data_IF_118410336121
#
_entry.id   IF_118410336121
#
_cell.length_a   1.000
_cell.length_b   1.000
_cell.length_c   1.000
_cell.angle_alpha   90.00
_cell.angle_beta   90.00
_cell.angle_gamma   90.00
#
_symmetry.space_group_name_H-M   'P 1'
#
loop_
_entity.id
_entity.type
_entity.pdbx_description
1 polymer ?
#
# COMPACT_ATOMS: atom_id res chain seq x y z
N UNK A 1 33.10 -2.75 -7.07
CA UNK A 1 32.50 -3.98 -7.15
C UNK A 1 31.19 -3.27 -7.78
N UNK A 2 29.84 -3.95 -8.33
CA UNK A 2 28.24 -3.40 -8.53
C UNK A 2 27.74 -3.31 -7.01
N UNK A 3 28.05 -3.42 -6.17
CA UNK A 3 27.26 -3.72 -5.15
C UNK A 3 27.72 -2.75 -3.89
N UNK A 4 28.98 -2.02 -4.20
CA UNK A 4 29.95 -1.00 -3.42
C UNK A 4 28.73 0.15 -3.22
N UNK A 5 28.61 0.86 -2.34
CA UNK A 5 27.95 1.87 -1.91
C UNK A 5 28.90 3.17 -2.40
N UNK A 6 27.75 4.32 -3.60
CA UNK A 6 28.64 4.85 -4.63
C UNK A 6 30.19 6.08 -3.66
N UNK A 7 30.62 6.38 -4.57
CA UNK A 7 31.99 7.27 -4.14
C UNK A 7 31.70 8.43 -3.89
N UNK A 8 31.71 8.83 -2.21
CA UNK A 8 31.00 10.39 -2.16
C UNK A 8 29.72 10.16 -1.32
N UNK A 9 29.23 8.98 -0.98
CA UNK A 9 28.13 8.30 -0.11
C UNK A 9 28.67 9.04 1.36
N UNK A 10 27.89 9.38 2.17
CA UNK A 10 28.06 9.83 3.54
C UNK A 10 27.50 8.76 4.48
N UNK A 11 28.24 8.79 5.82
CA UNK A 11 27.89 7.37 6.62
C UNK A 11 26.71 8.34 7.16
N UNK A 12 25.72 7.58 7.40
CA UNK A 12 24.88 7.20 8.16
C UNK A 12 24.47 6.77 9.62
N UNK A 13 24.24 7.08 10.41
CA UNK A 13 24.16 6.72 11.89
C UNK A 13 25.80 6.10 12.63
N UNK A 14 26.93 6.57 11.42
CA UNK A 14 27.67 6.08 11.93
C UNK A 14 28.30 5.26 11.03
N UNK A 15 27.75 4.38 9.99
CA UNK A 15 28.01 3.20 9.47
C UNK A 15 27.71 3.14 7.90
N UNK A 16 28.24 3.09 7.16
CA UNK A 16 28.09 2.74 5.68
C UNK A 16 26.11 2.53 5.40
N UNK A 17 25.72 3.55 4.83
CA UNK A 17 24.58 3.20 4.69
C UNK A 17 23.61 1.99 3.87
N UNK A 18 24.31 1.26 3.51
CA UNK A 18 23.89 -0.27 2.98
C UNK A 18 23.84 -0.91 4.39
N UNK A 19 24.51 -0.58 5.58
CA UNK A 19 24.50 -2.09 6.67
C UNK A 19 23.30 -1.43 7.50
N UNK A 20 22.49 -0.42 7.26
CA UNK A 20 21.40 -0.64 7.79
C UNK A 20 19.99 -1.59 7.54
N UNK A 21 20.54 -2.39 6.51
CA UNK A 21 19.52 -3.65 6.19
C UNK A 21 20.51 -4.72 6.62
N UNK A 22 20.40 -5.92 7.53
CA UNK A 22 21.14 -6.86 7.92
C UNK A 22 22.22 -7.82 6.98
N UNK A 23 22.86 -7.85 7.24
CA UNK A 23 23.77 -8.81 6.28
C UNK A 23 23.21 -9.89 5.56
N UNK A 24 22.16 -10.88 6.01
CA UNK A 24 21.85 -11.90 5.99
C UNK A 24 20.81 -11.56 4.98
N UNK A 25 19.97 -10.28 4.80
CA UNK A 25 19.05 -10.48 3.92
C UNK A 25 19.94 -9.55 2.67
N UNK A 26 20.74 -8.36 2.57
CA UNK A 26 21.53 -8.01 1.76
C UNK A 26 22.07 -9.06 1.15
N UNK A 27 22.71 -10.23 1.55
CA UNK A 27 23.23 -11.75 0.61
C UNK A 27 22.21 -11.81 -0.28
N UNK A 28 21.63 -11.90 0.06
CA UNK A 28 19.87 -12.33 -0.40
C UNK A 28 19.27 -11.29 -1.57
N UNK A 29 19.46 -10.34 -1.13
CA UNK A 29 19.13 -9.63 -2.24
C UNK A 29 20.30 -9.11 -3.51
N UNK A 30 21.59 -9.07 -3.39
CA UNK A 30 22.85 -9.68 -4.23
C UNK A 30 22.97 -10.77 -4.90
N UNK A 31 21.86 -11.72 -4.11
CA UNK A 31 21.61 -13.16 -4.97
C UNK A 31 20.98 -13.34 -5.81
N UNK A 32 19.70 -12.35 -5.69
CA UNK A 32 18.25 -12.70 -6.64
C UNK A 32 18.58 -11.87 -8.05
N UNK A 33 17.55 -12.50 -8.77
CA UNK A 33 17.47 -11.60 -9.90
C UNK A 33 17.17 -10.42 -10.39
N UNK A 34 15.95 -10.22 -9.44
CA UNK A 34 15.76 -8.64 -9.76
C UNK A 34 16.59 -7.52 -9.26
N UNK A 35 17.90 -7.83 -8.12
CA UNK A 35 18.62 -7.14 -8.25
C UNK A 35 19.76 -7.59 -9.18
N UNK A 36 20.16 -8.36 -9.75
CA UNK A 36 21.03 -8.24 -10.84
C UNK A 36 20.23 -7.59 -12.32
N UNK A 37 19.27 -8.15 -12.46
CA UNK A 37 18.24 -7.37 -13.62
C UNK A 37 17.85 -6.45 -13.58
N UNK A 38 17.16 -5.75 -13.04
CA UNK A 38 16.57 -4.39 -12.65
C UNK A 38 16.93 -3.63 -11.55
N UNK A 39 18.10 -3.63 -11.04
CA UNK A 39 18.67 -2.52 -9.93
C UNK A 39 20.18 -2.44 -10.40
N UNK A 40 20.93 -3.28 -11.68
CA UNK A 40 22.08 -2.97 -12.07
C UNK A 40 21.82 -1.60 -12.73
N UNK A 41 22.89 -0.77 -12.56
CA UNK A 41 23.42 0.21 -12.72
C UNK A 41 22.05 1.78 -12.40
N UNK A 42 21.36 1.42 -11.89
CA UNK A 42 19.76 2.38 -11.43
C UNK A 42 20.06 3.38 -10.91
N UNK A 43 20.12 4.58 -11.05
CA UNK A 43 20.05 6.15 -10.96
C UNK A 43 18.87 6.59 -10.02
N UNK A 44 18.59 7.87 -9.21
CA UNK A 44 17.79 7.96 -8.56
C UNK A 44 16.52 8.19 -9.80
N UNK A 45 16.68 9.13 -10.68
CA UNK A 45 15.71 9.03 -11.90
C UNK A 45 14.91 7.67 -12.46
N UNK A 46 15.90 6.56 -12.52
CA UNK A 46 15.10 5.52 -13.26
C UNK A 46 14.91 4.47 -12.17
N UNK A 47 14.74 4.84 -10.67
CA UNK A 47 14.52 4.19 -9.79
C UNK A 47 12.59 4.50 -9.57
N UNK A 48 12.27 5.18 -10.18
CA UNK A 48 10.89 6.15 -10.17
C UNK A 48 10.33 5.07 -11.27
N UNK A 49 10.75 4.22 -12.05
CA UNK A 49 10.24 3.82 -13.17
C UNK A 49 9.93 1.91 -12.43
N UNK A 50 11.00 1.61 -11.98
CA UNK A 50 11.07 0.65 -11.17
C UNK A 50 10.25 0.69 -10.03
N UNK A 51 10.40 1.37 -9.24
CA UNK A 51 9.19 2.12 -7.85
C UNK A 51 7.88 1.66 -8.52
N UNK A 52 7.27 2.08 -9.93
CA UNK A 52 5.81 2.37 -10.50
C UNK A 52 5.45 0.65 -10.50
N UNK A 53 6.51 0.02 -11.05
CA UNK A 53 6.11 -1.36 -11.77
C UNK A 53 5.49 -2.48 -9.72
N UNK A 54 6.10 -1.86 -8.61
CA UNK A 54 6.01 -2.71 -7.78
C UNK A 54 4.47 -2.98 -7.34
N UNK A 55 4.44 -4.58 -6.81
CA UNK A 55 2.70 -4.61 -6.41
C UNK A 55 2.76 -5.05 -5.29
N UNK A 56 3.49 -4.93 -4.29
CA UNK A 56 3.45 -4.95 -3.06
C UNK A 56 4.81 -4.26 -2.36
N UNK A 57 4.32 -4.18 -1.08
CA UNK A 57 5.73 -4.04 0.24
C UNK A 57 5.58 -5.03 0.95
N UNK A 58 7.20 -5.22 1.55
CA UNK A 58 7.02 -6.59 2.36
C UNK A 58 8.60 -6.38 2.99
N UNK A 59 9.04 -7.69 3.61
CA UNK A 59 10.50 -7.80 3.75
C UNK A 59 10.94 -8.96 3.02
N UNK A 60 11.06 -10.37 3.73
CA UNK A 60 11.58 -11.42 2.73
C UNK A 60 10.34 -12.41 3.09
N UNK A 61 10.23 -13.21 2.00
CA UNK A 61 9.06 -14.53 1.71
C UNK A 61 9.40 -15.81 1.18
N UNK A 62 8.67 -16.82 1.87
CA UNK A 62 8.80 -17.85 1.44
C UNK A 62 10.54 -18.35 1.88
N UNK A 63 11.49 -19.19 0.45
CA UNK A 63 12.08 -19.49 1.11
C UNK A 63 13.33 -18.27 0.93
N UNK A 64 13.57 -17.29 1.79
CA UNK A 64 14.17 -16.22 2.42
C UNK A 64 14.79 -15.20 1.33
N UNK A 65 13.79 -14.94 0.15
CA UNK A 65 13.11 -14.12 -1.43
C UNK A 65 13.03 -13.11 -0.82
N UNK A 66 13.88 -11.89 -1.23
CA UNK A 66 13.57 -10.52 -0.68
C UNK A 66 12.56 -10.41 -1.74
N UNK A 67 11.94 -9.16 -1.49
CA UNK A 67 10.98 -8.52 -2.34
C UNK A 67 10.98 -7.45 -2.94
N UNK A 68 10.71 -6.96 -4.30
CA UNK A 68 11.46 -5.96 -4.96
C UNK A 68 11.43 -4.67 -4.69
N UNK A 69 10.34 -4.49 -3.61
CA UNK A 69 10.83 -3.36 -2.79
C UNK A 69 11.55 -3.28 -1.47
N UNK A 70 12.11 -4.35 -1.28
CA UNK A 70 13.34 -4.39 -0.52
C UNK A 70 15.09 -3.84 -1.55
N UNK A 71 14.49 -4.47 -2.27
CA UNK A 71 15.77 -4.31 -3.56
C UNK A 71 15.81 -3.04 -3.88
N UNK A 72 14.54 -2.49 -4.16
CA UNK A 72 14.80 -1.25 -4.29
C UNK A 72 15.34 0.08 -3.55
N UNK A 73 14.85 -0.22 -1.93
CA UNK A 73 15.24 0.36 -0.22
C UNK A 73 17.08 0.03 -0.43
N UNK A 74 16.95 -1.08 -0.76
CA UNK A 74 18.65 -1.54 -0.69
C UNK A 74 19.28 -0.77 -1.77
N UNK A 75 18.73 -0.51 -3.31
CA UNK A 75 19.62 0.87 -4.10
C UNK A 75 19.20 1.75 -3.69
N UNK A 76 18.10 2.75 -3.25
CA UNK A 76 18.35 3.89 -2.53
C UNK A 76 19.43 4.02 -1.62
N UNK A 77 19.62 3.21 -0.68
CA UNK A 77 20.54 2.70 0.35
C UNK A 77 22.36 3.10 -0.38
N UNK A 78 22.36 2.33 -1.53
CA UNK A 78 23.60 2.05 -2.24
C UNK A 78 23.86 3.47 -2.91
N UNK A 79 22.94 4.03 -3.47
CA UNK A 79 23.53 5.37 -4.34
C UNK A 79 22.85 6.58 -3.04
N UNK A 80 22.11 6.64 -2.74
CA UNK A 80 21.86 7.77 -1.09
C UNK A 80 21.45 9.06 -2.32
N UNK A 81 20.28 9.42 -2.56
CA UNK A 81 19.61 10.51 -3.46
C UNK A 81 19.64 11.85 -2.35
N UNK A 82 19.79 12.95 -2.80
CA UNK A 82 19.69 14.25 -2.07
C UNK A 82 18.33 14.29 -1.30
N UNK A 83 18.13 14.94 -0.59
CA UNK A 83 16.94 15.23 0.12
C UNK A 83 15.68 15.32 -0.45
N UNK A 84 15.78 16.54 -1.23
CA UNK A 84 15.03 17.45 -1.96
C UNK A 84 14.25 16.57 -2.98
N UNK A 85 15.15 15.61 -3.76
CA UNK A 85 14.04 14.16 -4.50
C UNK A 85 13.49 13.43 -3.53
N UNK A 86 14.22 12.89 -2.33
CA UNK A 86 13.30 12.23 -1.51
C UNK A 86 11.86 12.44 -1.08
N UNK A 87 12.14 14.44 -0.63
CA UNK A 87 10.95 14.80 -0.88
C UNK A 87 9.78 15.09 -1.81
N UNK A 88 10.21 15.01 -2.99
CA UNK A 88 9.78 15.12 -4.20
C UNK A 88 9.31 13.78 -4.15
N UNK A 89 9.18 11.83 -4.14
CA UNK A 89 9.12 10.95 -4.20
C UNK A 89 8.21 10.64 -3.11
N UNK A 90 8.11 11.54 -2.00
CA UNK A 90 7.06 11.48 -0.83
C UNK A 90 6.01 12.77 -1.34
N UNK A 91 6.32 13.69 -2.31
CA UNK A 91 4.79 14.53 -2.38
C UNK A 91 4.58 14.18 -3.73
N UNK A 92 4.60 12.83 -4.32
CA UNK A 92 4.46 12.21 -5.44
C UNK A 92 3.30 10.92 -5.04
N UNK A 93 1.34 11.77 -4.91
CA UNK A 93 1.11 10.81 -4.66
C UNK A 93 0.34 10.04 -5.22
N UNK A 94 0.37 9.81 -6.71
CA UNK A 94 -0.09 9.18 -7.69
C UNK A 94 0.29 7.59 -7.07
N UNK A 95 1.83 7.54 -6.89
CA UNK A 95 2.85 6.06 -6.60
C UNK A 95 2.90 5.57 -5.36
N UNK A 96 1.68 5.04 -4.60
CA UNK A 96 1.45 4.83 -3.44
C UNK A 96 2.67 3.72 -2.93
N UNK A 97 3.59 3.16 -4.12
CA UNK A 97 4.59 2.50 -3.72
C UNK A 97 5.97 3.06 -3.67
N UNK A 98 6.16 3.92 -4.53
CA UNK A 98 7.28 4.77 -4.40
C UNK A 98 7.01 5.75 -3.00
N UNK A 99 5.72 6.30 -2.92
CA UNK A 99 5.68 6.83 -1.56
C UNK A 99 6.21 6.58 -0.34
N UNK A 100 5.83 5.02 -0.04
CA UNK A 100 5.86 4.27 0.92
C UNK A 100 7.64 3.78 0.96
N UNK A 101 8.19 3.55 -0.15
CA UNK A 101 9.72 3.01 -0.28
C UNK A 101 10.35 4.74 0.10
N UNK A 102 9.87 6.15 -0.46
CA UNK A 102 10.53 7.31 0.77
C UNK A 102 10.44 7.58 1.71
N UNK A 103 9.14 6.81 2.37
CA UNK A 103 8.59 7.09 3.78
C UNK A 103 9.56 6.04 4.59
N UNK A 104 10.05 4.57 4.08
CA UNK A 104 10.81 4.16 4.73
C UNK A 104 12.51 4.33 4.86
N UNK A 105 12.64 4.73 3.13
CA UNK A 105 13.82 5.30 3.27
C UNK A 105 14.36 6.43 4.55
N UNK A 106 13.28 7.82 4.52
CA UNK A 106 13.52 8.70 5.03
C UNK A 106 13.58 8.14 6.56
N UNK A 107 12.54 7.52 7.27
CA UNK A 107 12.73 6.79 8.74
C UNK A 107 14.11 6.23 8.93
N UNK A 108 14.74 5.79 7.95
CA UNK A 108 16.18 4.45 8.12
C UNK A 108 17.30 5.86 8.04
N UNK A 109 17.35 7.44 7.53
CA UNK A 109 18.25 8.07 7.05
C UNK A 109 18.06 8.97 7.63
N UNK A 110 16.73 9.75 8.25
CA UNK A 110 16.54 11.35 8.58
C UNK A 110 17.07 11.55 9.66
N UNK A 111 17.20 12.71 10.43
CA UNK A 111 17.19 13.52 12.18
C UNK A 111 15.61 13.06 12.41
N UNK A 112 15.61 12.58 13.69
CA UNK A 112 14.32 12.10 14.02
C UNK A 112 12.97 12.91 14.22
N UNK A 113 13.52 14.69 13.90
CA UNK A 113 12.60 15.36 13.57
C UNK A 113 12.22 15.71 12.23
N UNK A 114 13.44 15.53 11.24
CA UNK A 114 12.71 15.36 9.88
C UNK A 114 11.63 14.32 9.73
N UNK A 115 11.93 13.20 10.34
CA UNK A 115 11.20 12.25 10.27
C UNK A 115 9.61 12.27 10.90
N UNK A 116 9.54 12.90 11.45
CA UNK A 116 8.44 13.61 12.10
C UNK A 116 7.35 14.75 11.22
N UNK A 117 8.25 15.27 10.85
CA UNK A 117 8.17 16.46 9.96
C UNK A 117 7.30 16.19 8.53
N UNK A 118 8.31 15.23 8.04
CA UNK A 118 7.87 14.55 6.22
C UNK A 118 6.97 13.38 7.07
N UNK A 119 6.94 12.47 7.77
CA UNK A 119 6.34 11.20 7.60
C UNK A 119 4.80 11.11 8.36
N UNK A 120 4.09 12.50 9.63
CA UNK A 120 2.81 12.46 10.07
C UNK A 120 1.78 13.08 9.15
N UNK A 121 2.53 14.01 7.99
CA UNK A 121 1.17 14.38 7.29
C UNK A 121 0.71 13.36 6.20
N UNK A 122 1.15 11.94 6.39
CA UNK A 122 0.99 10.38 5.65
C UNK A 122 0.29 9.91 6.32
N UNK A 123 0.13 10.21 7.67
CA UNK A 123 -1.24 9.68 8.62
C UNK A 123 -2.44 10.07 7.80
N UNK A 124 -2.75 10.86 6.95
CA UNK A 124 -3.88 11.05 6.64
C UNK A 124 -4.50 10.37 5.32
N UNK A 125 -3.44 9.49 4.34
CA UNK A 125 -3.22 8.64 3.09
C UNK A 125 -4.17 7.18 3.54
N UNK A 126 -5.59 7.08 3.66
CA UNK A 126 -6.31 5.85 3.84
C UNK A 126 -6.08 4.75 2.58
N UNK A 127 -5.15 4.92 1.34
CA UNK A 127 -5.04 4.25 0.16
C UNK A 127 -4.03 2.59 0.49
N UNK A 128 -4.98 2.00 -0.01
CA UNK A 128 -4.54 0.43 0.11
C UNK A 128 -3.00 -0.03 -0.45
N UNK A 129 -2.42 -0.60 0.51
CA UNK A 129 -1.31 -1.52 0.18
C UNK A 129 -1.18 -2.91 -0.25
N UNK A 130 -0.95 -3.50 -0.46
CA UNK A 130 -0.17 -5.08 -0.44
C UNK A 130 1.29 -5.58 0.11
N UNK A 131 0.66 -5.96 1.73
CA UNK A 131 1.77 -6.47 2.19
C UNK A 131 2.28 -7.70 2.07
N UNK A 132 3.59 -8.10 1.77
CA UNK A 132 3.89 -9.35 1.41
C UNK A 132 4.58 -9.93 3.11
N UNK A 133 3.79 -10.88 3.56
CA UNK A 133 4.02 -11.38 4.48
C UNK A 133 5.16 -13.07 4.33
N UNK A 134 5.64 -13.69 5.07
CA UNK A 134 6.44 -14.71 5.02
C UNK A 134 5.00 -15.74 3.69
N UNK A 135 4.44 -15.99 4.41
CA UNK A 135 3.10 -16.94 3.93
C UNK A 135 1.65 -16.44 2.56
N UNK A 136 1.93 -15.15 2.96
CA UNK A 136 0.46 -14.79 1.79
C UNK A 136 1.47 -12.90 1.35
N UNK A 137 -0.32 -12.62 1.33
CA UNK A 137 -0.39 -11.39 1.14
C UNK A 137 -1.33 -10.94 1.81
N UNK A 138 -1.44 -9.86 2.74
CA UNK A 138 -1.97 -8.98 3.57
C UNK A 138 -2.27 -7.63 2.95
N UNK A 139 -4.09 -7.21 3.17
CA UNK A 139 -4.08 -5.16 2.82
C UNK A 139 -3.36 -4.70 4.19
N UNK A 140 -3.09 -3.67 3.45
CA UNK A 140 -2.32 -2.84 4.79
C UNK A 140 -2.72 -1.44 3.97
N UNK A 141 -2.63 -0.29 4.96
CA UNK A 141 -2.80 1.04 4.46
C UNK A 141 -1.90 2.11 4.70
N UNK A 142 -1.56 3.28 4.26
CA UNK A 142 -0.18 3.75 4.19
C UNK A 142 -0.06 4.42 5.59
N UNK A 143 -1.18 4.78 5.80
CA UNK A 143 -1.36 5.32 7.22
C UNK A 143 -0.67 4.39 8.54
N UNK A 144 -2.06 3.28 8.37
CA UNK A 144 -0.66 2.29 9.00
C UNK A 144 0.78 1.90 9.09
N UNK A 145 0.93 1.85 7.66
CA UNK A 145 2.73 1.42 7.14
C UNK A 145 3.23 2.79 8.09
N UNK A 146 2.87 4.01 7.89
CA UNK A 146 3.50 4.98 8.65
C UNK A 146 3.39 4.61 10.16
N UNK A 147 2.67 4.41 10.80
CA UNK A 147 2.88 4.57 12.41
C UNK A 147 3.68 3.74 12.33
N UNK A 148 3.37 2.42 11.46
CA UNK A 148 4.34 0.72 12.06
C UNK A 148 5.61 1.88 11.74
N UNK A 149 5.86 2.60 10.72
CA UNK A 149 7.59 3.01 10.49
C UNK A 149 7.98 3.79 11.79
N UNK A 150 6.83 4.70 12.54
CA UNK A 150 7.29 5.74 13.88
C UNK A 150 7.38 4.93 15.27
N UNK A 151 6.76 3.72 15.23
CA UNK A 151 6.90 3.20 16.15
C UNK A 151 6.93 1.88 17.15
N UNK A 152 7.25 0.95 15.77
CA UNK A 152 8.11 -0.54 15.88
C UNK A 152 9.16 0.10 15.54
N UNK A 153 10.03 -1.35 16.07
CA UNK A 153 11.50 -1.21 16.03
C UNK A 153 11.79 -2.42 14.81
N UNK A 154 10.38 -2.96 14.23
CA UNK A 154 10.85 -3.80 12.88
C UNK A 154 9.99 -3.28 11.66
N UNK A 155 10.26 -3.10 10.84
CA UNK A 155 9.40 -3.28 9.86
C UNK A 155 10.02 -3.84 8.32
N UNK A 156 9.06 -4.57 7.61
CA UNK A 156 9.39 -4.78 6.24
C UNK A 156 10.86 -5.69 6.56
N UNK A 157 11.11 -6.88 7.93
CA UNK A 157 12.06 -7.59 7.99
C UNK A 157 13.24 -7.03 8.70
N UNK A 158 13.77 -5.52 8.57
CA UNK A 158 14.46 -4.67 8.76
C UNK A 158 14.67 -3.86 10.33
N UNK A 159 15.74 -3.67 11.31
CA UNK A 159 15.88 -3.30 12.45
C UNK A 159 15.92 -1.71 11.97
N UNK A 160 14.96 -0.82 12.56
CA UNK A 160 14.81 0.22 12.51
C UNK A 160 15.57 0.93 12.99
N UNK A 161 16.37 2.38 12.76
CA UNK A 161 17.65 2.77 13.68
C UNK A 161 16.60 3.76 14.70
N UNK A 162 16.91 3.43 16.07
CA UNK A 162 16.11 4.22 17.19
C UNK A 162 16.11 5.53 16.97
N UNK A 163 15.31 6.09 16.93
CA UNK A 163 15.05 7.65 17.42
C UNK A 163 13.90 7.81 18.42
N UNK A 164 14.47 9.09 19.11
CA UNK A 164 14.39 9.75 20.53
C UNK A 164 12.34 9.92 19.77
N UNK A 165 11.57 9.68 21.13
CA UNK A 165 9.89 9.67 20.74
C UNK A 165 9.70 10.77 21.00
N UNK A 166 8.62 10.98 19.87
CA UNK A 166 8.06 12.81 19.87
C UNK A 166 8.08 13.52 21.20
N UNK A 167 7.36 12.58 22.14
CA UNK A 167 7.25 13.27 23.60
C UNK A 167 8.52 13.49 23.61
N UNK A 168 9.52 13.41 23.97
CA UNK A 168 10.81 13.80 24.23
C UNK A 168 11.28 14.82 23.45
N UNK A 169 10.93 14.94 22.52
CA UNK A 169 11.19 16.15 21.52
C UNK A 169 10.55 17.32 21.38
N UNK A 170 9.16 17.04 22.00
CA UNK A 170 7.93 18.39 21.96
C UNK A 170 8.39 19.12 23.63
N UNK A 171 8.96 17.89 24.46
CA UNK A 171 9.59 18.66 25.73
C UNK A 171 11.29 19.65 25.88
N UNK A 172 11.61 18.85 24.81
CA UNK A 172 12.91 19.30 24.10
C UNK A 172 12.66 20.80 23.51
N UNK A 173 11.47 20.95 22.49
CA UNK A 173 11.40 21.79 22.17
C UNK A 173 11.84 22.07 20.50
N UNK A 174 12.14 20.94 20.01
CA UNK A 174 12.82 20.24 19.02
C UNK A 174 11.70 19.91 17.56
N UNK A 175 10.52 19.69 18.46
CA UNK A 175 9.51 19.60 17.65
C UNK A 175 7.77 20.47 18.46
N UNK A 176 7.11 21.31 17.75
CA UNK A 176 5.60 21.49 18.13
C UNK A 176 4.82 20.47 18.26
N UNK A 177 3.54 21.10 18.97
CA UNK A 177 2.53 19.58 19.46
C UNK A 177 1.71 19.30 17.69
N UNK A 178 1.81 18.35 18.46
CA UNK A 178 1.03 17.28 16.90
C UNK A 178 0.05 17.99 16.74
N UNK A 179 0.12 18.43 14.85
CA UNK A 179 -0.95 18.97 14.40
C UNK A 179 -1.71 17.72 13.21
N UNK A 180 -2.73 17.25 14.76
CA UNK A 180 -3.77 16.04 14.11
C UNK A 180 -4.90 16.90 13.75
N UNK A 181 -5.46 16.39 12.16
CA UNK A 181 -6.50 16.62 11.35
C UNK A 181 -7.77 16.53 12.32
N UNK A 182 -7.57 15.47 13.19
CA UNK A 182 -9.00 15.19 13.80
C UNK A 182 -9.07 15.94 15.48
N UNK A 183 -8.26 16.64 15.76
CA UNK A 183 -8.09 17.38 16.50
C UNK A 183 -8.45 19.46 16.36
N UNK A 184 -8.04 19.59 15.40
CA UNK A 184 -8.45 20.75 14.46
C UNK A 184 -10.36 20.64 14.21
N UNK A 185 -10.27 19.15 13.29
CA UNK A 185 -12.31 19.35 13.38
C UNK A 185 -12.35 18.62 14.26
N UNK A 186 -12.48 18.64 15.43
CA UNK A 186 -13.06 18.53 17.19
C UNK A 186 -12.94 19.77 17.52
N UNK A 187 -12.14 20.40 17.95
CA UNK A 187 -11.62 21.97 18.64
C UNK A 187 -12.52 22.92 17.75
N UNK A 188 -12.99 22.96 16.58
CA UNK A 188 -13.78 23.78 15.56
C UNK A 188 -14.83 23.61 15.44
N UNK A 189 -15.24 22.06 16.21
CA UNK A 189 -16.79 22.01 16.54
C UNK A 189 -17.30 22.52 17.91
N UNK A 190 -16.72 22.85 18.55
CA UNK A 190 -16.72 23.03 20.61
C UNK A 190 -17.24 24.78 20.14
N UNK A 191 -16.96 25.53 19.21
CA UNK A 191 -17.71 26.51 19.35
C UNK A 191 -18.88 26.92 18.39
N UNK A 192 -19.65 25.90 17.81
CA UNK A 192 -20.56 25.93 17.36
C UNK A 192 -22.00 25.24 18.49
N UNK A 193 -21.46 24.92 19.80
CA UNK A 193 -22.29 23.95 20.41
C UNK A 193 -23.16 24.82 21.60
N UNK A 194 -22.01 25.97 21.88
CA UNK A 194 -22.57 26.82 23.47
C UNK A 194 -23.64 27.50 23.26
N UNK A 195 -24.55 28.13 22.16
CA UNK A 195 -25.38 29.04 21.51
C UNK A 195 -26.50 28.29 20.94
N UNK A 196 -27.31 27.51 22.32
CA UNK A 196 -28.98 26.92 21.75
C UNK A 196 -29.60 26.72 22.77
N UNK A 197 -29.94 27.21 24.48
CA UNK A 197 -31.18 27.02 25.16
C UNK A 197 -31.64 28.25 25.52
N UNK A 198 -32.83 27.95 25.49
CA UNK A 198 -33.49 29.17 26.23
C UNK A 198 -34.31 30.36 24.88
N UNK A 199 -35.26 30.73 24.21
CA UNK A 199 -36.85 29.60 25.30
C UNK A 199 -38.23 30.92 24.23
N UNK A 200 -39.35 29.65 24.46
CA UNK A 200 -40.27 30.57 24.44
C UNK A 200 -41.10 29.14 24.11
N UNK A 201 -42.49 29.34 25.41
CA UNK A 201 -43.95 27.96 24.96
C UNK A 201 -44.46 29.09 24.57
N UNK A 202 -45.56 28.86 23.56
CA UNK A 202 -46.91 29.40 23.31
C UNK A 202 -48.01 28.10 22.88
N UNK A 203 -49.19 28.71 23.39
CA UNK A 203 -50.09 27.67 22.77
C UNK A 203 -51.29 27.27 21.90
N UNK A 204 -51.48 25.99 21.61
CA UNK A 204 -53.20 25.76 21.02
C UNK A 204 -53.92 26.66 20.22
N UNK A 205 -54.42 26.03 18.98
CA UNK A 205 -55.01 24.27 18.29
C UNK A 205 -56.16 24.65 18.03
N UNK A 206 -56.57 23.54 16.80
CA UNK A 206 -58.14 23.39 15.78
C UNK A 206 -57.64 25.06 14.70
N UNK A 207 -58.36 24.12 13.61
CA UNK A 207 -59.09 22.64 13.08
C UNK A 207 -60.08 22.90 12.01
N UNK A 208 -60.31 21.78 10.89
CA UNK A 208 -60.88 21.72 9.91
C UNK A 208 -61.29 22.34 8.07
N UNK A 209 -61.06 21.83 7.76
CA UNK A 209 -62.13 21.61 6.66
C UNK A 209 -62.01 22.20 5.26
N UNK A 210 -61.53 21.46 4.32
CA UNK A 210 -62.63 21.86 2.89
C UNK A 210 -62.47 22.94 1.85
N UNK A 211 -62.45 22.40 0.92
CA UNK A 211 -63.48 23.23 -0.81
C UNK A 211 -63.00 24.33 -1.21
N UNK A 212 -63.12 24.70 -2.51
CA UNK A 212 -63.36 24.07 -3.24
C UNK A 212 -63.86 24.91 -4.97
N UNK A 213 -62.77 24.23 -6.07
CA UNK A 213 -62.91 25.01 -7.36
C UNK A 213 -61.92 26.48 -7.99
N UNK A 214 -62.45 26.81 -8.45
CA UNK A 214 -62.71 26.79 -9.66
C UNK A 214 -62.15 27.63 -11.05
N UNK A 215 -61.95 27.21 -12.45
CA UNK A 215 -61.92 27.98 -13.04
C UNK A 215 -60.49 28.54 -13.68
N UNK A 216 -60.10 28.97 -15.27
CA UNK A 216 -60.14 28.54 -16.41
C UNK A 216 -60.22 29.20 -17.45
N UNK A 217 -58.79 29.18 -18.87
CA UNK A 217 -58.64 28.97 -19.90
C UNK A 217 -57.14 29.11 -20.17
N UNK A 218 -57.27 28.60 -21.36
CA UNK A 218 -56.80 28.27 -22.50
C UNK A 218 -55.56 28.92 -23.39
N UNK A 219 -54.98 29.04 -24.14
CA UNK A 219 -54.98 27.98 -25.39
C UNK A 219 -53.90 27.14 -25.76
N UNK A 220 -54.07 26.58 -26.64
CA UNK A 220 -53.84 25.59 -27.27
C UNK A 220 -52.98 25.91 -28.71
N UNK A 221 -52.38 25.18 -29.74
CA UNK A 221 -52.17 23.31 -29.66
C UNK A 221 -50.57 23.08 -30.61
N UNK A 222 -50.18 22.16 -30.49
CA UNK A 222 -49.94 20.54 -30.89
C UNK A 222 -48.78 20.59 -32.23
N UNK A 223 -48.59 19.80 -32.95
CA UNK A 223 -48.91 18.17 -32.93
C UNK A 223 -47.16 17.15 -32.92
N UNK A 224 -48.30 15.81 -32.85
CA UNK A 224 -46.97 14.81 -33.07
C UNK A 224 -45.77 14.57 -32.65
N UNK A 225 -45.65 12.94 -32.80
CA UNK A 225 -46.52 11.57 -33.05
C UNK A 225 -45.70 10.96 -31.96
N UNK A 226 -46.45 10.23 -30.97
CA UNK A 226 -47.27 8.79 -31.74
C UNK A 226 -46.24 7.60 -31.76
N UNK A 227 -46.22 6.34 -31.69
CA UNK A 227 -46.45 5.51 -30.49
C UNK A 227 -45.80 3.82 -30.44
N UNK A 228 -45.83 3.12 -29.54
CA UNK A 228 -46.97 2.14 -28.72
C UNK A 228 -46.64 1.74 -27.50
N UNK A 229 -47.13 1.02 -26.66
CA UNK A 229 -48.30 0.28 -26.35
C UNK A 229 -48.30 -0.88 -26.88
N UNK A 230 -49.02 -2.07 -27.13
CA UNK A 230 -49.18 -2.41 -25.20
C UNK A 230 -49.03 -4.08 -24.93
N UNK A 231 -49.54 -4.94 -24.05
CA UNK A 231 -50.46 -6.09 -23.72
C UNK A 231 -49.39 -7.79 -24.43
N UNK A 232 -49.53 -8.73 -23.24
CA UNK A 232 -50.41 -9.01 -22.57
C UNK A 232 -49.98 -10.50 -22.62
N UNK A 233 -50.51 -11.32 -21.34
CA UNK A 233 -50.64 -12.61 -21.36
C UNK A 233 -49.82 -14.09 -21.78
N UNK A 234 -48.95 -14.55 -20.94
CA UNK A 234 -49.22 -15.54 -20.62
C UNK A 234 -48.23 -16.75 -20.50
N UNK A 235 -48.90 -17.95 -20.57
CA UNK A 235 -48.28 -19.43 -20.82
C UNK A 235 -46.75 -19.76 -20.15
N UNK A 236 -46.91 -20.01 -18.90
CA UNK A 236 -46.05 -21.34 -18.29
C UNK A 236 -45.25 -22.35 -19.28
N UNK A 237 -43.84 -22.54 -19.82
CA UNK A 237 -43.72 -23.86 -20.07
C UNK A 237 -42.36 -24.32 -19.51
N UNK A 238 -41.90 -26.11 -19.32
CA UNK A 238 -40.77 -26.25 -18.43
C UNK A 238 -40.50 -27.90 -19.65
N UNK A 239 -38.84 -27.25 -19.51
CA UNK A 239 -38.51 -28.39 -19.96
C UNK A 239 -36.84 -28.68 -20.56
N UNK A 240 -35.92 -29.48 -19.94
CA UNK A 240 -35.15 -30.21 -20.74
C UNK A 240 -34.01 -30.07 -21.32
N UNK A 241 -32.90 -29.89 -21.18
CA UNK A 241 -31.79 -29.97 -22.14
C UNK A 241 -31.61 -31.74 -22.79
N UNK A 242 -31.01 -31.98 -23.87
CA UNK A 242 -29.41 -33.06 -23.77
C UNK A 242 -28.82 -32.76 -24.75
N UNK A 243 -27.22 -33.11 -24.40
CA UNK A 243 -26.69 -33.88 -25.30
C UNK A 243 -25.86 -33.24 -26.41
N UNK A 244 -24.97 -33.97 -26.77
CA UNK A 244 -23.84 -34.54 -26.66
C UNK A 244 -22.19 -34.51 -27.57
N UNK A 245 -20.74 -34.89 -27.20
CA UNK A 245 -19.96 -35.59 -27.46
C UNK A 245 -19.59 -35.88 -28.54
N UNK A 246 -18.11 -35.84 -29.19
CA UNK A 246 -17.16 -36.51 -28.72
C UNK A 246 -15.55 -36.67 -28.29
N UNK A 247 -15.05 -37.39 -28.04
CA UNK A 247 -13.33 -37.79 -28.09
C UNK A 247 -13.01 -39.07 -29.06
N UNK A 248 -12.10 -39.07 -29.18
CA UNK A 248 -11.36 -40.27 -28.39
C UNK A 248 -9.38 -40.47 -28.51
N UNK A 249 -9.08 -41.32 -27.74
CA UNK A 249 -7.66 -41.82 -27.67
C UNK A 249 -6.61 -41.33 -27.93
N UNK A 250 -5.24 -41.46 -27.88
CA UNK A 250 -4.75 -42.75 -26.45
C UNK A 250 -2.94 -42.31 -26.26
N UNK A 251 -2.32 -42.93 -25.57
CA UNK A 251 -1.88 -44.52 -24.75
C UNK A 251 -1.44 -43.93 -23.26
N UNK A 252 -0.67 -45.01 -22.56
CA UNK A 252 -0.91 -46.40 -22.30
C UNK A 252 0.95 -47.10 -22.60
N UNK A 253 0.96 -47.89 -21.37
CA UNK A 253 2.17 -48.55 -21.51
C UNK A 253 3.81 -47.98 -20.85
N UNK A 254 4.67 -48.29 -19.78
CA UNK A 254 4.76 -49.72 -18.95
C UNK A 254 5.84 -49.78 -18.25
N UNK A 255 5.77 -50.82 -16.72
CA UNK A 255 6.59 -51.67 -16.45
C UNK A 255 7.67 -50.65 -15.49
N UNK A 256 8.11 -51.16 -14.76
CA UNK A 256 8.93 -51.56 -13.66
C UNK A 256 10.42 -52.41 -13.34
N UNK A 257 11.41 -52.05 -12.96
CA UNK A 257 12.50 -53.38 -12.71
C UNK A 257 13.19 -52.59 -11.69
N UNK A 258 14.12 -53.87 -10.40
CA UNK A 258 14.62 -53.44 -9.66
C UNK A 258 16.18 -54.16 -10.37
N UNK A 259 17.15 -53.85 -9.89
CA UNK A 259 18.85 -54.30 -9.75
C UNK A 259 20.20 -53.57 -9.27
N UNK A 260 20.82 -53.65 -8.68
CA UNK A 260 22.17 -53.53 -7.82
C UNK A 260 23.36 -54.38 -7.92
N UNK A 261 24.16 -53.78 -7.52
CA UNK A 261 25.89 -54.42 -7.55
C UNK A 261 26.48 -53.20 -8.34
N UNK A 262 27.99 -52.91 -8.67
CA UNK A 262 29.29 -52.89 -7.37
C UNK A 262 29.55 -52.23 -6.40
N UNK A 263 30.79 -52.49 -5.48
CA UNK A 263 31.43 -51.51 -4.45
C UNK A 263 32.47 -51.37 -4.53
N UNK A 264 33.32 -50.42 -3.96
CA UNK A 264 34.25 -49.84 -4.56
C UNK A 264 35.25 -49.44 -3.30
N UNK A 265 36.50 -49.25 -3.79
CA UNK A 265 37.54 -49.25 -2.53
C UNK A 265 37.93 -49.84 -1.23
N UNK A 266 39.14 -51.24 -1.64
CA UNK A 266 39.62 -51.13 -0.01
C UNK A 266 41.03 -50.67 -0.27
N UNK A 267 41.47 -49.98 0.22
CA UNK A 267 42.74 -49.52 0.29
C UNK A 267 43.05 -49.03 2.15
N UNK A 268 43.22 -50.49 3.06
CA UNK A 268 44.90 -50.67 3.23
C UNK A 268 45.88 -49.40 3.77
N UNK A 269 46.26 -49.79 5.05
CA UNK A 269 46.95 -49.02 5.97
C UNK A 269 48.60 -49.32 5.36
N UNK A 270 48.84 -47.95 5.62
CA UNK A 270 50.44 -48.07 5.37
C UNK A 270 51.17 -46.45 5.70
#
# INVERSE_FOLDING_TARGET
MANTTIRGAQAIHGQNPQFLVETVIRNRIYESSYWKEHCFALTAESLIDAAIELRNIGGVYGNQRPTEFLCLLLKLLQIQPEKEILVEYLQADEFKYLRALAAMYIRMTFRATEVYELLEPLLKDFRKLRYRQMSGYALMYIDEFVDQLLNEERVCDIILPRIAKRQILEENGELGPRKSLLLDAMEGKSEHSSARSESRTSSRSRSRSLSAGARSRNSTPSPSRSQASLSDAGSRYVSRSPSRSPSPAQSEHRQSRSRSVPPEAMDVTM
#
